data_IF_090397983978
#
_entry.id   IF_090397983978
#
_cell.length_a   1.000
_cell.length_b   1.000
_cell.length_c   1.000
_cell.angle_alpha   90.00
_cell.angle_beta   90.00
_cell.angle_gamma   90.00
#
_symmetry.space_group_name_H-M   'P 1'
#
loop_
_entity.id
_entity.type
_entity.pdbx_description
1 polymer ?
#
# COMPACT_ATOMS: atom_id res chain seq x y z
N UNK A 1 5.97 24.68 -15.10
CA UNK A 1 6.28 23.02 -15.64
C UNK A 1 4.85 22.85 -16.30
N UNK A 2 5.24 22.05 -17.60
CA UNK A 2 4.28 21.50 -18.23
C UNK A 2 3.45 20.00 -18.29
N UNK A 3 2.42 20.15 -17.52
CA UNK A 3 1.73 18.47 -17.34
C UNK A 3 1.11 17.97 -18.62
N UNK A 4 0.95 16.29 -18.98
CA UNK A 4 0.44 16.00 -19.83
C UNK A 4 -0.30 14.61 -19.33
N UNK A 5 -0.82 13.86 -19.80
CA UNK A 5 -1.69 12.63 -19.60
C UNK A 5 -0.67 11.51 -21.31
N UNK A 6 0.30 11.07 -21.17
CA UNK A 6 0.75 10.09 -22.26
C UNK A 6 0.31 9.00 -22.08
N UNK A 7 0.31 7.70 -23.52
CA UNK A 7 -0.08 6.63 -23.12
C UNK A 7 0.92 5.61 -22.58
N UNK A 8 1.02 4.57 -23.14
CA UNK A 8 2.06 3.89 -22.54
C UNK A 8 3.84 3.82 -23.08
N UNK A 9 3.93 5.10 -23.68
CA UNK A 9 5.00 5.25 -23.70
C UNK A 9 5.35 6.90 -23.10
N UNK A 10 6.27 7.58 -22.28
CA UNK A 10 6.63 8.50 -22.00
C UNK A 10 8.04 9.06 -22.96
N UNK A 11 7.57 10.13 -23.68
CA UNK A 11 8.80 10.73 -24.48
C UNK A 11 9.96 11.14 -23.46
N UNK A 12 11.04 11.51 -24.40
CA UNK A 12 12.41 11.05 -23.72
C UNK A 12 12.41 12.58 -23.18
N UNK A 13 13.01 12.76 -21.71
CA UNK A 13 12.79 14.01 -21.05
C UNK A 13 12.25 14.52 -20.12
N UNK A 14 11.09 13.62 -20.36
CA UNK A 14 9.45 13.45 -19.17
C UNK A 14 9.69 12.88 -18.73
N UNK A 15 8.80 12.79 -17.57
CA UNK A 15 8.69 11.67 -16.27
C UNK A 15 7.69 11.04 -16.22
N UNK A 16 7.53 10.08 -15.76
CA UNK A 16 5.81 9.33 -15.18
C UNK A 16 5.96 10.10 -13.79
N UNK A 17 4.68 10.42 -13.53
CA UNK A 17 4.25 11.07 -12.22
C UNK A 17 2.86 10.50 -11.30
N UNK A 18 2.25 9.94 -11.94
CA UNK A 18 0.83 9.12 -11.68
C UNK A 18 0.59 8.61 -12.88
N UNK A 19 -0.16 7.36 -12.47
CA UNK A 19 -0.81 6.17 -13.54
C UNK A 19 -2.20 7.26 -13.67
N UNK A 20 -2.37 6.60 -15.15
CA UNK A 20 -3.67 7.08 -16.04
C UNK A 20 -4.87 6.65 -15.05
N UNK A 21 -6.05 7.47 -16.17
CA UNK A 21 -7.18 7.02 -15.68
C UNK A 21 -7.89 5.67 -15.92
N UNK A 22 -7.36 5.44 -17.06
CA UNK A 22 -7.65 3.65 -17.46
C UNK A 22 -7.08 2.53 -16.28
N UNK A 23 -5.57 2.74 -16.31
CA UNK A 23 -4.90 1.84 -15.01
C UNK A 23 -5.60 2.21 -13.75
N UNK A 24 -5.77 3.43 -12.94
CA UNK A 24 -6.42 3.39 -12.24
C UNK A 24 -7.53 2.90 -11.89
N UNK A 25 -9.03 2.78 -13.08
CA UNK A 25 -9.91 1.91 -12.93
C UNK A 25 -9.79 0.95 -12.85
N UNK A 26 -9.09 0.21 -13.72
CA UNK A 26 -8.62 -1.08 -13.90
C UNK A 26 -8.13 -1.47 -12.73
N UNK A 27 -7.14 -0.98 -11.96
CA UNK A 27 -6.69 -1.43 -10.66
C UNK A 27 -7.80 -1.41 -9.57
N UNK A 28 -8.53 -0.28 -9.79
CA UNK A 28 -9.83 -0.48 -8.74
C UNK A 28 -10.56 -1.47 -8.68
N UNK A 29 -11.10 -2.10 -10.00
CA UNK A 29 -11.83 -2.98 -10.15
C UNK A 29 -11.18 -4.34 -9.79
N UNK A 30 -9.50 -4.47 -9.78
CA UNK A 30 -9.74 -5.62 -8.96
C UNK A 30 -9.18 -5.73 -7.39
N UNK A 31 -8.82 -4.30 -7.08
CA UNK A 31 -9.13 -4.14 -5.68
C UNK A 31 -10.55 -4.65 -4.84
N UNK A 32 -11.55 -4.12 -5.56
CA UNK A 32 -12.91 -4.20 -5.10
C UNK A 32 -13.24 -5.82 -5.52
N UNK A 33 -12.73 -6.65 -6.25
CA UNK A 33 -13.64 -7.72 -5.90
C UNK A 33 -12.00 -8.46 -4.78
N UNK A 34 -11.03 -8.62 -4.47
CA UNK A 34 -10.55 -8.98 -3.81
C UNK A 34 -10.98 -9.36 -2.32
N UNK A 35 -10.93 -10.23 -2.23
CA UNK A 35 -10.90 -10.79 -0.84
C UNK A 35 -10.12 -10.42 0.83
N UNK A 36 -8.89 -10.19 0.04
CA UNK A 36 -7.97 -9.55 0.98
C UNK A 36 -6.99 -8.64 -0.08
N UNK A 37 -6.58 -7.12 0.68
CA UNK A 37 -5.74 -6.13 0.06
C UNK A 37 -4.82 -5.80 0.79
N UNK A 38 -3.66 -6.55 0.10
CA UNK A 38 -2.13 -5.19 0.77
C UNK A 38 -1.75 -4.22 -0.12
N UNK A 39 -1.80 -3.02 0.52
CA UNK A 39 -1.11 -1.89 -0.02
C UNK A 39 -0.13 -1.58 0.47
N UNK A 40 1.00 -1.52 -0.13
CA UNK A 40 1.97 -0.79 0.47
C UNK A 40 3.19 -0.30 -0.89
N UNK A 41 2.70 0.99 -1.23
CA UNK A 41 3.24 1.88 -1.90
C UNK A 41 2.09 3.22 -2.79
N UNK A 42 2.19 4.50 -3.05
CA UNK A 42 1.31 4.77 -3.81
C UNK A 42 1.35 4.76 -5.34
N UNK A 43 0.65 5.60 -6.00
CA UNK A 43 0.85 5.17 -7.46
C UNK A 43 1.57 6.33 -8.25
N UNK A 44 1.78 7.24 -7.55
CA UNK A 44 2.75 8.92 -8.42
C UNK A 44 2.58 9.33 -6.97
N UNK A 45 3.13 10.61 -7.40
CA UNK A 45 3.55 11.58 -6.26
C UNK A 45 2.23 12.43 -5.89
N UNK A 46 1.49 12.01 -4.91
CA UNK A 46 0.15 12.08 -4.40
C UNK A 46 0.69 13.44 -3.80
N UNK A 47 1.62 13.81 -3.02
CA UNK A 47 2.04 15.18 -2.55
C UNK A 47 1.66 16.39 -3.63
N UNK A 48 1.73 16.17 -4.86
CA UNK A 48 1.27 17.09 -5.64
C UNK A 48 0.19 17.01 -6.19
N UNK A 49 -0.82 17.71 -5.99
CA UNK A 49 -2.62 17.44 -6.44
C UNK A 49 -2.04 17.46 -7.53
N UNK A 50 -1.58 18.06 -8.48
CA UNK A 50 -1.43 17.40 -10.33
C UNK A 50 -1.43 15.86 -10.65
N UNK A 51 -0.77 15.11 -9.50
CA UNK A 51 -0.63 13.39 -9.73
C UNK A 51 -0.93 12.52 -8.76
N UNK A 52 -1.97 13.41 -7.95
CA UNK A 52 -2.53 12.72 -6.87
C UNK A 52 -3.90 11.86 -7.10
N UNK A 53 -3.65 11.68 -8.56
CA UNK A 53 -5.37 11.45 -8.87
C UNK A 53 -5.43 9.63 -8.87
N UNK A 54 -4.29 9.52 -9.45
CA UNK A 54 -4.23 7.43 -9.74
C UNK A 54 -3.69 7.21 -8.11
N UNK A 55 -3.32 7.71 -7.40
CA UNK A 55 -2.95 7.00 -5.98
C UNK A 55 -4.37 7.60 -5.17
N UNK A 56 -4.78 8.41 -5.46
CA UNK A 56 -6.30 8.37 -4.81
C UNK A 56 -7.60 7.61 -5.32
N UNK A 57 -7.18 7.04 -6.55
CA UNK A 57 -8.57 5.74 -6.68
C UNK A 57 -8.29 5.06 -6.09
N UNK A 58 -7.17 4.67 -5.73
CA UNK A 58 -6.79 2.90 -5.79
C UNK A 58 -6.81 3.63 -4.11
N UNK A 59 -6.27 4.64 -3.42
CA UNK A 59 -7.12 4.79 -2.15
C UNK A 59 -7.96 4.54 -1.77
N UNK A 60 -9.35 4.95 -2.47
CA UNK A 60 -10.53 4.90 -2.20
C UNK A 60 -10.96 3.57 -2.44
N UNK A 61 -10.58 2.91 -3.57
CA UNK A 61 -10.95 1.45 -3.86
C UNK A 61 -10.72 0.71 -3.12
N UNK A 62 -9.15 1.28 -2.17
CA UNK A 62 -8.88 -0.23 -0.88
C UNK A 62 -10.03 0.21 0.16
N UNK A 63 -9.89 1.19 0.47
CA UNK A 63 -10.85 2.15 1.52
C UNK A 63 -12.34 1.69 1.54
N UNK A 64 -12.74 1.20 0.56
CA UNK A 64 -14.06 0.59 -0.12
C UNK A 64 -13.91 -1.02 -0.31
N UNK A 65 -12.81 -1.60 -0.29
CA UNK A 65 -13.36 -2.88 -0.58
C UNK A 65 -13.70 -3.60 0.52
N UNK A 66 -14.84 -4.97 0.34
CA UNK A 66 -15.33 -5.71 0.85
C UNK A 66 -14.35 -6.61 1.45
N UNK A 67 -13.30 -7.03 1.32
CA UNK A 67 -12.58 -7.57 1.77
C UNK A 67 -11.35 -7.29 2.81
N UNK A 68 -10.66 -8.33 3.51
CA UNK A 68 -9.76 -7.09 4.22
C UNK A 68 -8.48 -6.68 3.70
N UNK A 69 -8.72 -5.28 4.87
CA UNK A 69 -7.07 -4.41 3.71
C UNK A 69 -6.50 -4.70 5.17
N UNK A 70 -5.15 -4.52 4.12
CA UNK A 70 -3.96 -3.92 5.04
C UNK A 70 -3.10 -2.91 4.49
N UNK A 71 -2.38 -2.11 4.47
CA UNK A 71 -2.02 -0.56 4.34
C UNK A 71 -0.75 -1.06 4.80
N UNK A 72 1.03 -0.89 4.33
CA UNK A 72 1.65 -0.56 4.73
C UNK A 72 2.74 -0.06 4.64
N UNK A 73 3.79 0.74 4.86
CA UNK A 73 4.86 1.64 4.40
C UNK A 73 4.19 3.04 4.97
N UNK A 74 5.15 3.56 4.97
CA UNK A 74 4.89 5.33 5.81
C UNK A 74 4.74 6.01 4.40
N UNK A 75 4.70 5.71 3.38
CA UNK A 75 4.39 6.54 2.24
C UNK A 75 2.27 6.22 1.96
N UNK A 76 2.27 5.03 1.99
CA UNK A 76 0.66 4.51 1.67
C UNK A 76 0.29 5.13 3.22
N UNK A 77 0.79 4.70 4.32
CA UNK A 77 -0.11 5.53 5.21
C UNK A 77 -0.45 6.88 5.21
N UNK A 78 0.37 7.38 4.94
CA UNK A 78 0.81 8.80 4.76
C UNK A 78 -0.59 9.63 3.13
N UNK A 79 -0.56 8.65 2.80
CA UNK A 79 -1.57 8.88 1.17
C UNK A 79 -2.90 8.61 1.82
N UNK A 80 -3.17 7.49 2.69
CA UNK A 80 -4.77 7.32 3.03
C UNK A 80 -4.99 8.55 4.20
N UNK A 81 -3.89 8.80 5.17
CA UNK A 81 -4.38 9.71 6.29
C UNK A 81 -4.77 11.25 5.15
N UNK A 82 -4.09 11.52 4.10
CA UNK A 82 -3.89 12.92 3.35
C UNK A 82 -5.47 12.93 2.66
N UNK A 83 -5.51 11.29 2.55
CA UNK A 83 -7.35 11.33 1.67
C UNK A 83 -8.11 11.52 2.62
N UNK A 84 -8.11 11.45 3.93
CA UNK A 84 -9.37 11.48 5.54
C UNK A 84 -9.73 9.85 4.92
N UNK A 85 -8.91 8.72 4.20
CA UNK A 85 -9.12 7.03 4.91
C UNK A 85 -9.52 6.40 5.48
N UNK A 86 -8.34 6.55 6.63
CA UNK A 86 -7.88 6.28 7.75
C UNK A 86 -8.35 5.14 8.32
N UNK A 87 -10.02 5.73 8.51
CA UNK A 87 -10.98 4.70 9.60
C UNK A 87 -11.52 3.54 8.79
N UNK A 88 -11.17 3.62 6.92
CA UNK A 88 -11.70 2.68 6.74
C UNK A 88 -10.57 1.64 6.69
N UNK A 89 -9.67 1.72 6.52
CA UNK A 89 -8.65 0.32 6.76
C UNK A 89 -8.46 -0.25 7.93
N UNK A 90 -8.69 -1.33 7.60
CA UNK A 90 -8.57 -2.57 8.83
C UNK A 90 -7.31 -2.46 9.32
N UNK A 91 -6.35 -2.48 8.62
CA UNK A 91 -4.58 -2.53 9.46
C UNK A 91 -3.99 -1.40 8.68
N UNK A 92 -3.73 -0.74 9.79
CA UNK A 92 -2.66 0.61 8.99
C UNK A 92 -1.22 0.34 10.37
N UNK A 93 -0.57 -0.36 9.12
CA UNK A 93 1.12 -0.89 9.85
C UNK A 93 2.03 0.20 9.18
N UNK A 94 2.61 0.69 10.39
CA UNK A 94 3.62 1.66 10.18
C UNK A 94 4.86 1.14 10.63
N UNK A 95 4.86 -0.63 10.55
CA UNK A 95 6.18 -1.32 10.90
C UNK A 95 7.01 -1.95 9.24
N UNK A 96 6.56 -0.26 8.08
CA UNK A 96 6.90 -0.54 6.96
C UNK A 96 7.81 -2.05 6.60
N UNK A 97 9.13 -2.04 6.73
CA UNK A 97 10.25 -2.45 6.71
C UNK A 97 9.95 -3.57 6.87
N UNK A 98 9.72 -3.75 8.59
CA UNK A 98 9.28 -5.35 8.82
C UNK A 98 8.26 -6.11 8.64
N UNK A 99 7.33 -5.42 7.99
CA UNK A 99 5.65 -5.96 7.68
C UNK A 99 6.22 -6.55 5.98
N UNK A 100 7.25 -5.66 4.99
CA UNK A 100 7.53 -6.56 4.14
C UNK A 100 8.42 -7.61 4.13
N UNK A 101 9.91 -7.29 5.26
CA UNK A 101 10.97 -8.38 5.43
C UNK A 101 9.83 -9.41 6.04
N UNK A 102 8.60 -9.71 6.87
CA UNK A 102 8.13 -10.69 7.08
C UNK A 102 7.38 -11.24 6.09
N UNK A 103 6.71 -10.84 5.01
CA UNK A 103 6.00 -11.07 3.94
C UNK A 103 7.13 -11.86 3.05
N UNK A 104 8.20 -11.56 2.83
CA UNK A 104 9.08 -11.57 2.24
C UNK A 104 9.96 -12.91 2.25
N UNK A 105 10.38 -13.02 3.82
CA UNK A 105 10.95 -13.96 4.75
C UNK A 105 10.22 -14.95 5.45
N UNK A 106 9.33 -14.79 6.02
CA UNK A 106 7.93 -15.60 6.46
C UNK A 106 8.55 -15.63 7.45
N UNK A 107 9.40 -14.86 8.11
CA UNK A 107 9.80 -14.59 9.44
C UNK A 107 10.36 -13.50 9.93
N UNK A 108 10.82 -13.20 11.18
CA UNK A 108 11.74 -12.11 11.47
C UNK A 108 12.59 -12.33 13.01
N UNK A 109 13.31 -11.66 12.93
CA UNK A 109 14.78 -12.08 14.16
C UNK A 109 13.88 -11.80 15.39
N UNK A 110 12.87 -10.81 15.83
CA UNK A 110 12.11 -10.67 16.89
C UNK A 110 11.32 -11.72 17.00
N UNK A 111 10.61 -11.80 15.99
CA UNK A 111 9.43 -13.32 16.10
C UNK A 111 10.31 -14.56 16.76
N UNK A 112 10.98 -14.84 15.98
CA UNK A 112 11.84 -15.84 16.38
C UNK A 112 12.49 -15.89 18.03
N UNK A 113 12.99 -15.25 18.28
CA UNK A 113 13.57 -15.15 19.64
C UNK A 113 12.50 -14.94 20.61
N UNK A 114 11.20 -14.19 20.43
CA UNK A 114 9.85 -14.30 21.07
C UNK A 114 9.63 -16.29 21.16
N UNK A 115 9.30 -16.93 20.16
CA UNK A 115 9.09 -18.20 20.10
C UNK A 115 10.13 -19.20 20.68
N UNK A 116 11.20 -18.68 20.48
CA UNK A 116 12.19 -19.57 21.61
C UNK A 116 12.46 -19.27 22.64
N UNK A 117 11.36 -18.11 23.18
CA UNK A 117 11.77 -17.96 24.93
C UNK A 117 10.17 -18.65 25.24
N UNK A 118 9.17 -18.28 24.58
CA UNK A 118 7.88 -19.26 25.16
C UNK A 118 8.36 -20.64 24.67
N UNK A 119 8.80 -21.48 24.09
CA UNK A 119 9.56 -22.72 24.16
C UNK A 119 10.10 -22.90 25.38
N UNK A 120 11.02 -22.53 26.05
CA UNK A 120 11.61 -22.69 27.09
C UNK A 120 10.61 -22.50 28.55
N UNK A 121 9.72 -21.78 28.68
CA UNK A 121 8.80 -21.63 29.45
C UNK A 121 7.79 -23.20 29.65
N UNK A 122 7.41 -23.77 28.43
CA UNK A 122 6.61 -24.40 28.25
C UNK A 122 7.12 -26.00 28.41
N UNK A 123 8.45 -26.32 28.86
CA UNK A 123 9.24 -27.36 28.83
C UNK A 123 9.12 -27.50 30.38
N UNK A 124 9.21 -26.78 31.10
CA UNK A 124 9.33 -27.21 32.66
C UNK A 124 8.10 -27.65 33.30
N UNK A 125 7.36 -28.38 33.12
CA UNK A 125 6.01 -29.23 33.56
C UNK A 125 6.22 -30.58 32.95
#
# INVERSE_FOLDING_TARGET
DEVRQVGVEVDDGWKGLDIGPGSAAEFSDVVAEAATVLWNGPMGLFEDERFAAGTRAVAEAVAAAGGFTVVGGGDSAAAIASFGLAEQIDHLSTGGGASLELLEQGDLPGLAALRAAAAREGGSH
#
